data_IF_477841617219
#
_entry.id   IF_477841617219
#
_cell.length_a   1.000
_cell.length_b   1.000
_cell.length_c   1.000
_cell.angle_alpha   90.00
_cell.angle_beta   90.00
_cell.angle_gamma   90.00
#
_symmetry.space_group_name_H-M   'P 1'
#
loop_
_entity.id
_entity.type
_entity.pdbx_description
1 polymer ?
#
# COMPACT_ATOMS: atom_id res chain seq x y z
N UNK A 1 11.09 16.77 9.31
CA UNK A 1 11.54 15.48 9.51
C UNK A 1 10.76 15.24 10.96
N UNK A 2 9.65 13.88 11.04
CA UNK A 2 9.34 14.07 12.15
C UNK A 2 9.67 13.38 12.73
N UNK A 3 9.98 13.25 14.43
CA UNK A 3 11.17 12.52 15.39
C UNK A 3 10.78 11.10 15.08
N UNK A 4 11.61 10.19 15.37
CA UNK A 4 11.03 8.85 15.99
C UNK A 4 10.52 8.78 16.80
N UNK A 5 10.61 9.47 17.81
CA UNK A 5 9.67 9.65 19.18
C UNK A 5 8.08 10.15 18.77
N UNK A 6 7.79 10.95 17.79
CA UNK A 6 6.41 11.92 17.22
C UNK A 6 6.19 10.24 16.24
N UNK A 7 6.51 9.81 15.88
CA UNK A 7 6.20 8.07 14.81
C UNK A 7 5.68 7.25 16.12
N UNK A 8 6.07 7.15 17.07
CA UNK A 8 6.50 6.11 17.80
C UNK A 8 4.90 6.60 18.91
N UNK A 9 4.46 7.58 19.30
CA UNK A 9 3.66 8.10 19.90
C UNK A 9 2.12 7.97 18.69
N UNK A 10 2.44 8.77 17.96
CA UNK A 10 1.03 8.58 16.75
C UNK A 10 0.73 6.93 16.71
N UNK A 11 1.88 6.25 16.19
CA UNK A 11 1.35 4.99 16.59
C UNK A 11 0.41 4.33 17.48
N UNK A 12 1.20 4.55 18.89
CA UNK A 12 0.23 4.24 20.51
C UNK A 12 -1.28 4.91 20.13
N UNK A 13 -0.93 5.84 19.45
CA UNK A 13 -2.69 6.79 20.03
C UNK A 13 -3.41 6.26 18.84
N UNK A 14 -3.24 6.53 17.49
CA UNK A 14 -3.79 5.41 16.55
C UNK A 14 -4.25 4.21 17.02
N UNK A 15 -3.53 3.02 17.25
CA UNK A 15 -3.59 1.82 18.12
C UNK A 15 -4.66 1.49 18.67
N UNK A 16 -4.57 2.99 19.95
CA UNK A 16 -5.96 2.96 20.94
C UNK A 16 -6.93 3.26 20.55
N UNK A 17 -7.20 4.31 18.95
CA UNK A 17 -8.13 4.36 18.43
C UNK A 17 -8.43 3.09 18.17
N UNK A 18 -8.17 2.47 17.08
CA UNK A 18 -8.20 1.05 16.70
C UNK A 18 -8.81 0.09 17.29
N UNK A 19 -8.41 -0.01 19.04
CA UNK A 19 -9.14 -0.73 19.93
C UNK A 19 -10.31 -0.86 20.12
N UNK A 20 -10.64 0.33 20.04
CA UNK A 20 -11.99 0.94 20.12
C UNK A 20 -12.85 0.72 19.33
N UNK A 21 -12.34 1.18 17.53
CA UNK A 21 -13.07 0.80 16.87
C UNK A 21 -12.30 -0.12 15.79
N UNK A 22 -12.67 -1.35 15.41
CA UNK A 22 -11.73 -1.82 14.73
C UNK A 22 -11.67 -2.09 13.14
N UNK A 23 -12.96 -1.19 13.06
CA UNK A 23 -13.35 -1.00 11.58
C UNK A 23 -13.37 0.53 11.15
N UNK A 24 -12.38 1.36 11.59
CA UNK A 24 -12.47 2.66 11.13
C UNK A 24 -11.09 2.29 10.35
N UNK A 25 -11.47 3.03 8.88
CA UNK A 25 -10.72 2.71 7.89
C UNK A 25 -9.91 3.60 7.67
N UNK A 26 -10.08 4.80 8.38
CA UNK A 26 -9.21 6.41 7.95
C UNK A 26 -7.52 5.99 9.02
N UNK A 27 -8.32 5.21 10.30
CA UNK A 27 -7.15 4.91 10.84
C UNK A 27 -6.34 3.65 10.60
N UNK A 28 -6.82 2.58 9.93
CA UNK A 28 -6.51 1.20 9.96
C UNK A 28 -4.74 1.90 8.26
N UNK A 29 -5.68 2.58 7.36
CA UNK A 29 -4.85 3.58 6.65
C UNK A 29 -3.53 4.12 7.07
N UNK A 30 -3.74 5.12 7.89
CA UNK A 30 -2.87 5.62 8.67
C UNK A 30 -1.56 4.81 9.46
N UNK A 31 -2.36 4.17 10.33
CA UNK A 31 -1.81 2.87 10.72
C UNK A 31 -0.93 2.13 9.51
N UNK A 32 -0.79 1.82 8.75
CA UNK A 32 -0.42 1.05 7.61
C UNK A 32 0.86 1.58 7.21
N UNK A 33 0.71 3.23 7.18
CA UNK A 33 1.78 4.07 6.43
C UNK A 33 2.49 4.38 7.08
N UNK A 34 2.51 4.61 9.10
CA UNK A 34 3.40 4.64 10.02
C UNK A 34 4.17 3.41 10.42
N UNK A 35 3.16 2.28 9.98
CA UNK A 35 4.30 0.65 10.45
C UNK A 35 5.07 1.15 9.60
N UNK A 36 4.96 1.17 8.07
CA UNK A 36 5.66 1.03 6.99
C UNK A 36 6.69 1.83 7.69
N UNK A 37 6.89 3.27 7.50
CA UNK A 37 7.54 4.32 7.79
C UNK A 37 8.74 4.08 9.29
N UNK A 38 7.59 3.64 9.81
CA UNK A 38 8.61 2.65 10.89
C UNK A 38 9.59 1.56 11.05
N UNK A 39 9.51 0.88 9.87
CA UNK A 39 10.19 -0.30 9.41
C UNK A 39 9.92 -1.31 9.92
N UNK A 40 8.11 -1.08 10.57
CA UNK A 40 7.36 -2.24 10.42
C UNK A 40 6.58 -3.25 9.55
N UNK A 41 7.14 -3.45 8.71
CA UNK A 41 6.45 -3.93 7.43
C UNK A 41 5.66 -4.87 7.82
N UNK A 42 5.80 -5.60 8.71
CA UNK A 42 4.67 -7.10 9.17
C UNK A 42 3.74 -6.25 9.49
N UNK A 43 3.71 -4.96 10.32
CA UNK A 43 2.41 -4.93 10.77
C UNK A 43 1.70 -3.59 9.60
N UNK A 44 2.29 -3.15 9.01
CA UNK A 44 1.22 -2.40 7.91
C UNK A 44 0.88 -3.46 6.92
N UNK A 45 1.81 -4.36 6.32
CA UNK A 45 1.18 -5.65 5.58
C UNK A 45 -0.42 -6.32 6.61
N UNK A 46 -0.40 -6.28 7.79
CA UNK A 46 -2.03 -6.40 8.53
C UNK A 46 -2.43 -5.55 8.15
N UNK A 47 -2.46 -4.01 8.60
CA UNK A 47 -3.39 -2.64 8.02
C UNK A 47 -3.80 -3.01 6.29
N UNK A 48 -3.01 -3.53 5.59
CA UNK A 48 -3.43 -3.48 4.17
C UNK A 48 -4.43 -4.10 3.54
N UNK A 49 -3.82 -5.77 4.70
CA UNK A 49 -5.02 -6.57 4.04
C UNK A 49 -6.12 -6.49 4.81
N UNK A 50 -6.65 -5.59 6.30
CA UNK A 50 -7.53 -5.68 7.16
C UNK A 50 -8.21 -4.27 6.09
N UNK A 51 -8.00 -3.06 5.34
CA UNK A 51 -8.49 -2.10 4.61
C UNK A 51 -9.13 -2.81 3.29
N UNK A 52 -8.25 -3.86 2.37
CA UNK A 52 -8.71 -4.18 1.53
C UNK A 52 -9.97 -5.20 1.47
N UNK A 53 -10.19 -6.08 3.35
CA UNK A 53 -11.22 -6.80 3.58
C UNK A 53 -12.79 -5.47 3.86
N UNK A 54 -12.34 -4.41 4.23
CA UNK A 54 -13.22 -4.05 4.71
C UNK A 54 -14.05 -2.97 3.33
N UNK A 55 -12.36 -2.57 2.39
CA UNK A 55 -13.16 -1.76 1.26
C UNK A 55 -12.10 -2.46 0.24
N UNK A 56 -13.07 -3.50 -0.51
CA UNK A 56 -12.61 -4.57 -1.72
C UNK A 56 -12.38 -3.76 -2.89
N UNK A 57 -13.59 -2.43 -3.19
CA UNK A 57 -13.81 -1.57 -4.46
C UNK A 57 -12.30 -0.82 -4.22
N UNK A 58 -11.54 -0.48 -3.28
CA UNK A 58 -10.66 0.70 -3.42
C UNK A 58 -9.35 0.70 -3.84
N UNK A 59 -9.13 0.97 -4.51
CA UNK A 59 -8.27 1.27 -5.79
C UNK A 59 -6.68 1.06 -4.36
N UNK A 60 -6.58 2.63 -3.70
CA UNK A 60 -5.28 2.69 -2.88
C UNK A 60 -5.12 1.70 -2.27
N UNK A 61 -6.02 0.91 -1.68
CA UNK A 61 -6.23 0.25 -0.51
C UNK A 61 -5.31 -1.06 -1.37
N UNK A 62 -5.59 -1.38 -2.37
CA UNK A 62 -4.61 -3.04 -3.11
C UNK A 62 -3.67 -2.28 -3.66
N UNK A 63 -3.28 -0.55 -4.14
CA UNK A 63 -2.00 -0.37 -4.06
C UNK A 63 -0.93 -0.73 -3.04
N UNK A 64 -1.50 -0.46 -1.90
CA UNK A 64 -0.79 -0.16 -0.65
C UNK A 64 -0.35 -1.17 0.06
N UNK A 65 -1.44 -2.50 -0.44
CA UNK A 65 -0.75 -3.66 -0.13
C UNK A 65 -0.10 -4.50 -0.96
N UNK A 66 -0.06 -3.98 -2.61
CA UNK A 66 1.02 -4.46 -3.11
C UNK A 66 2.44 -4.05 -3.03
N UNK A 67 2.59 -2.92 -2.11
CA UNK A 67 3.40 -2.05 -1.58
C UNK A 67 3.97 -2.82 -0.21
N UNK A 68 3.23 -2.68 0.67
CA UNK A 68 3.60 -3.63 1.72
C UNK A 68 4.02 -5.37 1.38
N UNK A 69 3.31 -6.24 0.21
CA UNK A 69 3.86 -7.39 -0.26
C UNK A 69 5.24 -7.34 -0.42
N UNK A 70 5.47 -5.87 -1.64
CA UNK A 70 7.09 -5.94 -2.13
C UNK A 70 8.12 -5.84 -1.33
N UNK A 71 7.63 -5.07 -0.33
CA UNK A 71 8.73 -4.68 0.72
C UNK A 71 8.79 -6.09 1.81
N UNK A 72 8.16 -6.93 1.38
CA UNK A 72 8.31 -8.36 2.39
C UNK A 72 8.92 -9.63 1.66
N UNK A 73 9.36 -9.07 0.58
CA UNK A 73 10.17 -10.14 -0.74
C UNK A 73 9.13 -10.74 -1.22
N UNK A 74 7.81 -10.47 -1.32
CA UNK A 74 6.61 -11.27 -2.22
C UNK A 74 6.25 -10.46 -3.76
N UNK A 75 7.25 -10.68 -4.13
CA UNK A 75 7.12 -9.96 -5.69
C UNK A 75 6.01 -10.36 -6.19
N UNK A 76 5.36 -11.67 -5.96
CA UNK A 76 4.40 -12.41 -6.92
C UNK A 76 3.04 -11.90 -6.52
N UNK A 77 2.71 -11.65 -4.94
CA UNK A 77 1.72 -11.48 -4.71
C UNK A 77 1.67 -10.01 -4.88
N UNK A 78 2.44 -9.18 -4.75
CA UNK A 78 2.93 -7.79 -4.70
C UNK A 78 2.07 -7.26 -6.31
N UNK A 79 2.27 -7.92 -7.50
CA UNK A 79 2.05 -8.32 -9.18
C UNK A 79 1.09 -8.33 -8.72
N UNK A 80 0.09 -9.14 -7.96
CA UNK A 80 -1.46 -9.41 -8.38
C UNK A 80 -1.91 -8.37 -7.68
N UNK A 81 -1.66 -7.96 -6.35
CA UNK A 81 -2.52 -7.22 -5.46
C UNK A 81 -2.40 -5.54 -6.38
N UNK A 82 -1.14 -5.30 -7.25
CA UNK A 82 -0.98 -3.49 -7.81
C UNK A 82 -1.89 -4.03 -9.43
N UNK A 83 -2.21 -5.18 -9.82
CA UNK A 83 -2.81 -5.35 -10.66
C UNK A 83 -4.14 -5.19 -10.43
N UNK A 84 -4.75 -5.74 -9.15
CA UNK A 84 -6.16 -5.62 -8.69
C UNK A 84 -6.12 -4.50 -8.41
N UNK A 85 -5.07 -3.19 -8.23
CA UNK A 85 -5.20 -2.50 -8.08
C UNK A 85 -5.58 -1.33 -9.19
N UNK A 86 -5.39 -1.54 -10.19
CA UNK A 86 -5.02 -0.64 -11.68
C UNK A 86 -6.25 -1.41 -12.29
N UNK A 87 -6.92 -2.10 -11.81
CA UNK A 87 -8.43 -2.86 -12.37
C UNK A 87 -9.31 -1.76 -11.66
N UNK A 88 -9.40 -1.99 -10.36
CA UNK A 88 -10.28 -0.98 -9.66
C UNK A 88 -9.91 0.58 -9.90
N UNK A 89 -8.95 1.47 -10.58
CA UNK A 89 -8.70 2.50 -11.22
C UNK A 89 -7.94 3.43 -10.64
N UNK A 90 -6.71 2.76 -9.89
CA UNK A 90 -5.49 3.21 -9.51
C UNK A 90 -4.71 3.67 -10.90
N UNK A 91 -4.54 5.31 -10.80
CA UNK A 91 -4.01 5.42 -12.24
C UNK A 91 -2.82 6.65 -12.00
N UNK A 92 -1.87 6.08 -10.71
CA UNK A 92 -0.65 7.12 -10.73
C UNK A 92 0.57 5.90 -11.46
N UNK A 93 0.93 6.19 -12.97
CA UNK A 93 1.86 4.78 -13.12
C UNK A 93 3.09 5.52 -13.13
N UNK A 94 3.53 7.09 -12.87
CA UNK A 94 4.76 8.01 -12.08
C UNK A 94 4.83 7.76 -11.42
N UNK A 95 4.29 7.78 -10.12
CA UNK A 95 4.36 7.19 -9.01
C UNK A 95 4.81 5.71 -8.73
N UNK A 96 3.89 4.79 -9.55
CA UNK A 96 4.28 2.95 -9.20
C UNK A 96 6.04 2.80 -9.72
N UNK A 97 6.41 4.13 -10.90
CA UNK A 97 7.90 3.98 -11.09
C UNK A 97 8.55 4.25 -10.38
N UNK A 98 7.90 5.59 -9.67
CA UNK A 98 9.15 5.92 -8.77
C UNK A 98 9.22 5.47 -7.31
N UNK A 99 8.10 4.84 -6.73
CA UNK A 99 7.16 4.25 -5.56
C UNK A 99 9.14 3.41 -4.97
N UNK A 100 9.49 3.57 -4.07
CA UNK A 100 10.40 2.70 -3.76
C UNK A 100 10.21 1.75 -2.97
N UNK A 101 9.27 1.19 -2.78
CA UNK A 101 8.06 0.01 -2.01
C UNK A 101 8.04 -0.45 -3.23
N UNK A 102 8.19 -0.38 -4.20
CA UNK A 102 8.36 -1.26 -5.51
C UNK A 102 9.68 -1.22 -6.44
N UNK A 103 10.51 -0.69 -5.66
CA UNK A 103 11.46 -1.20 -6.51
C UNK A 103 12.22 -2.56 -6.57
N UNK A 104 11.35 -3.71 -6.14
CA UNK A 104 11.61 -5.32 -6.55
C UNK A 104 10.63 -5.50 -7.61
N UNK A 105 9.81 -5.10 -7.80
CA UNK A 105 9.25 -5.07 -8.79
C UNK A 105 9.65 -4.42 -10.40
N UNK A 106 10.20 -3.19 -10.45
CA UNK A 106 11.09 -2.35 -11.84
C UNK A 106 11.22 -2.75 -12.83
N UNK A 107 12.01 -4.04 -12.15
CA UNK A 107 12.72 -4.95 -13.45
C UNK A 107 11.87 -6.14 -14.04
N UNK A 108 10.59 -6.34 -13.44
CA UNK A 108 9.72 -7.35 -13.60
C UNK A 108 8.77 -7.05 -15.04
N UNK A 109 9.26 -7.87 -15.90
CA UNK A 109 8.18 -7.77 -17.63
C UNK A 109 6.75 -7.09 -17.13
N UNK A 110 5.83 -7.96 -16.09
CA UNK A 110 4.31 -7.82 -15.79
C UNK A 110 4.32 -6.24 -14.93
N UNK A 111 5.25 -5.83 -14.45
CA UNK A 111 5.25 -4.48 -14.02
C UNK A 111 5.44 -3.46 -15.02
N UNK A 112 6.06 -3.70 -16.26
CA UNK A 112 5.97 -2.93 -17.32
C UNK A 112 5.29 -2.67 -17.87
N UNK A 113 4.09 -4.05 -17.93
CA UNK A 113 2.77 -4.55 -18.73
C UNK A 113 1.65 -3.71 -18.06
N UNK A 114 1.83 -3.60 -16.61
CA UNK A 114 1.11 -3.00 -15.86
C UNK A 114 1.13 -1.34 -15.79
N UNK A 115 2.58 -0.62 -15.83
CA UNK A 115 2.55 0.85 -16.46
C UNK A 115 2.32 1.10 -17.81
N UNK A 116 2.48 0.48 -18.64
CA UNK A 116 1.95 0.64 -19.90
C UNK A 116 0.32 0.82 -20.18
N UNK A 117 -0.15 0.04 -19.19
CA UNK A 117 -1.75 -0.32 -19.23
C UNK A 117 -2.69 1.04 -18.45
N UNK A 118 -1.60 1.27 -17.87
CA UNK A 118 -2.49 2.30 -17.06
C UNK A 118 -2.11 3.98 -17.98
N UNK A 119 -1.17 3.89 -18.56
CA UNK A 119 -0.43 4.89 -19.81
C UNK A 119 -1.30 5.19 -20.58
N UNK A 120 -1.72 4.11 -21.20
CA UNK A 120 -2.91 3.98 -22.71
C UNK A 120 -4.00 4.12 -22.03
N UNK A 121 -4.57 3.73 -20.65
CA UNK A 121 -5.79 4.37 -20.64
C UNK A 121 -6.38 5.79 -19.99
N UNK A 122 -4.88 6.19 -19.88
CA UNK A 122 -4.90 8.13 -19.08
C UNK A 122 -4.90 8.46 -20.89
N UNK A 123 -4.35 8.20 -21.72
CA UNK A 123 -4.44 8.79 -23.39
C UNK A 123 -5.49 8.21 -24.18
N UNK A 124 -6.51 7.70 -23.81
CA UNK A 124 -7.66 7.45 -24.33
C UNK A 124 -8.82 8.32 -23.81
#
# INVERSE_FOLDING_TARGET
MARKEDISFDISFYESVLRRDSSYTEVIELLGGLYTKAGRIADGLKMDRKLVRLQPDNATAHYNLACSLALMERPSDALRSLADAVERGYDDPAWMAKDTDLTSLHGLPEFARLLAEVKKRQSA
#
